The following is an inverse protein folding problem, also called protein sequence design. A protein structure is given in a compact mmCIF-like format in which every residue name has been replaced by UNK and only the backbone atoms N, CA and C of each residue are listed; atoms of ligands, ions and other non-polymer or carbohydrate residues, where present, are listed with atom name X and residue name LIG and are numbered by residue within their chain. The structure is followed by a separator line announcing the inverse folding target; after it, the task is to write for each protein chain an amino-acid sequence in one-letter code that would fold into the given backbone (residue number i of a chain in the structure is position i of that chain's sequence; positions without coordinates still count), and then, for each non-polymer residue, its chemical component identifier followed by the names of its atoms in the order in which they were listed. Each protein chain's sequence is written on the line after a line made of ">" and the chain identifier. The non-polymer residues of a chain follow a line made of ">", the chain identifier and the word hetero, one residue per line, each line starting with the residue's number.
data_IF_924214862267
#
_entry.id   IF_924214862267
#
_cell.length_a   1.000
_cell.length_b   1.000
_cell.length_c   1.000
_cell.angle_alpha   90.00
_cell.angle_beta   90.00
_cell.angle_gamma   90.00
#
_symmetry.space_group_name_H-M   'P 1'
#
loop_
_entity.id
_entity.type
_entity.pdbx_description
1 polymer ?
#
# COMPACT_ATOMS: atom_id res chain seq x y z
N UNK A 1 -26.79 -2.62 6.31
CA UNK A 1 -25.40 -3.25 6.57
C UNK A 1 -25.20 -4.54 6.53
N UNK A 2 -24.80 -5.13 5.45
CA UNK A 2 -24.65 -6.73 5.14
C UNK A 2 -23.25 -6.81 5.54
N UNK A 3 -23.14 -7.26 6.77
CA UNK A 3 -21.36 -7.91 6.80
C UNK A 3 -21.57 -8.88 6.11
N UNK A 4 -20.15 -8.97 5.22
CA UNK A 4 -19.92 -9.78 4.04
C UNK A 4 -19.34 -10.70 4.78
N UNK A 5 -20.09 -11.78 4.73
CA UNK A 5 -19.55 -13.28 5.22
C UNK A 5 -19.39 -14.12 3.80
N UNK A 6 -17.66 -13.33 3.85
CA UNK A 6 -16.94 -14.22 2.71
C UNK A 6 -17.31 -15.85 3.16
N UNK A 7 -17.02 -16.81 2.21
CA UNK A 7 -17.14 -18.31 3.05
C UNK A 7 -15.61 -18.34 2.43
N UNK A 8 -14.71 -17.93 3.54
CA UNK A 8 -13.22 -17.63 3.63
C UNK A 8 -13.15 -19.38 4.09
N UNK A 9 -12.03 -19.83 3.46
CA UNK A 9 -11.40 -21.24 3.78
C UNK A 9 -10.60 -21.26 4.68
N UNK A 10 -9.34 -19.82 4.78
CA UNK A 10 -8.64 -19.45 6.01
C UNK A 10 -7.92 -18.24 6.12
N UNK A 11 -8.22 -17.48 7.01
CA UNK A 11 -7.71 -15.92 6.82
C UNK A 11 -7.46 -15.76 8.16
N UNK A 12 -6.25 -14.69 8.32
CA UNK A 12 -5.66 -14.06 9.84
C UNK A 12 -5.88 -12.73 9.42
N UNK A 13 -5.82 -12.36 10.66
CA UNK A 13 -5.81 -10.62 11.22
C UNK A 13 -4.51 -10.18 11.55
N UNK A 14 -4.48 -9.07 10.66
CA UNK A 14 -3.24 -8.26 11.34
C UNK A 14 -2.83 -7.89 12.89
N UNK A 15 -3.85 -8.10 13.84
CA UNK A 15 -3.55 -8.12 14.48
C UNK A 15 -2.96 -9.20 15.62
N UNK A 16 -3.21 -10.82 14.74
CA UNK A 16 -2.76 -11.75 15.41
C UNK A 16 -1.24 -12.06 14.19
N UNK A 17 -1.32 -11.32 13.30
CA UNK A 17 0.25 -11.33 12.94
C UNK A 17 1.23 -10.16 13.52
N UNK A 18 0.71 -8.98 13.75
CA UNK A 18 1.61 -7.80 14.56
C UNK A 18 1.22 -8.23 16.06
N UNK A 19 0.76 -9.09 16.60
CA UNK A 19 0.16 -9.14 17.70
C UNK A 19 -0.28 -7.70 18.71
N UNK A 20 -0.61 -7.51 19.51
CA UNK A 20 -1.17 -6.78 20.71
C UNK A 20 -0.50 -5.67 20.37
N UNK A 21 0.97 -5.08 20.33
CA UNK A 21 1.79 -3.91 20.88
C UNK A 21 2.68 -3.79 19.59
N UNK A 22 3.03 -4.59 18.90
CA UNK A 22 4.32 -4.28 17.92
C UNK A 22 4.47 -3.07 17.35
N UNK A 23 5.82 -2.47 17.32
CA UNK A 23 5.94 -1.09 16.76
C UNK A 23 6.50 -1.19 14.81
N UNK A 24 6.66 -2.73 14.86
CA UNK A 24 6.94 -3.14 13.65
C UNK A 24 7.08 -4.80 13.73
N UNK A 25 6.53 -5.20 12.17
CA UNK A 25 6.62 -6.58 12.24
C UNK A 25 7.94 -7.07 11.45
N UNK A 26 8.73 -7.91 11.35
CA UNK A 26 9.94 -8.50 10.56
C UNK A 26 9.31 -9.32 9.39
N UNK A 27 9.99 -9.19 8.33
CA UNK A 27 9.38 -9.60 7.47
C UNK A 27 9.25 -11.41 7.22
N UNK A 28 10.71 -11.82 8.12
CA UNK A 28 10.35 -13.60 8.40
C UNK A 28 9.11 -13.50 9.58
N UNK A 29 8.47 -12.92 10.24
CA UNK A 29 7.69 -13.51 11.01
C UNK A 29 6.39 -13.71 9.76
N UNK A 30 6.54 -12.41 8.86
CA UNK A 30 4.84 -12.70 8.09
C UNK A 30 5.05 -13.73 6.90
N UNK A 31 6.49 -13.93 6.49
CA UNK A 31 6.44 -15.13 5.72
C UNK A 31 5.92 -16.30 6.20
N UNK A 32 6.45 -16.36 7.35
CA UNK A 32 6.44 -18.10 8.03
C UNK A 32 4.84 -17.67 8.43
N UNK A 33 4.45 -17.21 8.41
CA UNK A 33 2.78 -16.78 8.58
C UNK A 33 2.14 -16.64 7.40
N UNK A 34 2.39 -16.58 6.40
CA UNK A 34 2.07 -16.87 5.16
C UNK A 34 1.89 -18.59 4.69
N UNK A 35 3.16 -18.94 5.00
CA UNK A 35 3.68 -20.28 4.40
C UNK A 35 2.74 -21.32 5.24
N UNK A 36 2.55 -21.19 6.79
CA UNK A 36 1.51 -21.72 7.50
C UNK A 36 0.42 -21.75 7.09
N UNK A 37 -0.53 -20.29 6.51
CA UNK A 37 -1.46 -20.15 6.18
C UNK A 37 -2.12 -20.47 4.95
N UNK A 38 -0.76 -20.90 3.86
CA UNK A 38 -1.31 -21.20 2.50
C UNK A 38 -1.32 -22.87 2.14
N UNK A 39 -0.30 -23.65 3.41
CA UNK A 39 -0.51 -25.16 4.04
C UNK A 39 -2.14 -25.31 4.20
N UNK A 40 -2.39 -24.56 5.53
CA UNK A 40 -4.09 -24.35 5.81
C UNK A 40 -5.03 -24.50 5.29
N UNK A 41 -5.12 -23.21 4.44
CA UNK A 41 -5.56 -23.03 3.35
C UNK A 41 -6.10 -24.26 2.44
N UNK A 42 -4.85 -24.78 1.66
CA UNK A 42 -5.03 -25.75 1.09
C UNK A 42 -5.25 -27.15 1.41
N UNK A 43 -5.24 -27.60 2.57
CA UNK A 43 -6.32 -28.63 2.98
C UNK A 43 -7.04 -28.66 3.62
N UNK A 44 -7.98 -27.49 4.19
CA UNK A 44 -9.40 -27.16 3.89
C UNK A 44 -9.80 -27.07 2.18
N UNK A 45 -9.18 -26.35 1.88
CA UNK A 45 -9.62 -26.52 0.48
C UNK A 45 -9.64 -27.98 -0.26
N UNK A 46 -8.91 -28.49 0.05
CA UNK A 46 -8.29 -30.07 -0.94
C UNK A 46 -7.85 -29.85 -2.22
N UNK A 47 -6.69 -28.38 -2.29
CA UNK A 47 -6.78 -27.80 -3.50
C UNK A 47 -5.17 -27.42 -3.41
N UNK A 48 -4.61 -27.33 -4.53
CA UNK A 48 -2.93 -27.37 -4.53
C UNK A 48 -2.85 -26.16 -4.25
N UNK A 49 -1.65 -25.51 -3.57
CA UNK A 49 -1.33 -23.97 -2.91
C UNK A 49 -1.34 -23.18 -4.20
N UNK A 50 -0.85 -23.71 -5.26
CA UNK A 50 -0.86 -22.41 -6.44
C UNK A 50 -1.85 -22.63 -7.17
N UNK A 51 -3.26 -22.63 -6.68
CA UNK A 51 -4.69 -22.51 -7.19
C UNK A 51 -5.38 -21.77 -6.28
N UNK A 52 -4.83 -21.40 -5.26
CA UNK A 52 -5.53 -20.37 -3.84
C UNK A 52 -5.03 -19.12 -4.62
N UNK A 53 -6.37 -18.27 -4.63
CA UNK A 53 -5.54 -16.35 -4.62
C UNK A 53 -6.13 -16.15 -3.16
N UNK A 54 -4.79 -15.00 -3.17
CA UNK A 54 -4.74 -14.19 -2.22
C UNK A 54 -5.37 -12.97 -2.04
N UNK A 55 -6.31 -12.55 -0.99
CA UNK A 55 -7.01 -10.57 -0.83
C UNK A 55 -6.41 -10.41 0.36
N UNK A 56 -5.96 -9.48 0.45
CA UNK A 56 -5.83 -8.62 1.29
C UNK A 56 -7.07 -7.35 1.75
N UNK A 57 -7.76 -7.72 2.72
CA UNK A 57 -9.00 -6.99 2.92
C UNK A 57 -9.39 -6.73 4.22
N UNK A 58 -9.71 -5.39 4.91
CA UNK A 58 -10.34 -5.23 5.66
C UNK A 58 -9.46 -5.60 7.38
N UNK A 59 -8.17 -5.61 6.94
CA UNK A 59 -7.51 -5.74 7.96
C UNK A 59 -7.07 -7.51 7.76
N UNK A 60 -7.58 -8.09 7.64
CA UNK A 60 -7.06 -9.34 6.72
C UNK A 60 -5.98 -9.55 5.56
N UNK A 61 -5.46 -11.23 5.69
CA UNK A 61 -5.17 -11.55 4.83
C UNK A 61 -6.09 -12.89 4.35
N UNK A 62 -6.32 -13.40 3.73
CA UNK A 62 -7.37 -15.02 3.05
C UNK A 62 -6.91 -15.32 2.22
N UNK A 63 -7.16 -16.27 2.14
CA UNK A 63 -6.79 -17.30 0.79
C UNK A 63 -8.66 -17.37 0.74
N UNK A 64 -8.74 -17.85 -0.91
CA UNK A 64 -10.01 -18.43 -1.62
C UNK A 64 -9.91 -19.18 -2.63
N UNK A 65 -10.39 -20.24 -3.12
CA UNK A 65 -10.91 -20.69 -4.15
C UNK A 65 -10.48 -19.74 -5.36
N UNK A 66 -10.18 -20.42 -6.69
CA UNK A 66 -10.78 -19.76 -8.06
C UNK A 66 -12.04 -19.09 -8.29
N UNK A 67 -13.17 -20.10 -7.60
CA UNK A 67 -14.57 -19.96 -7.67
C UNK A 67 -14.98 -19.01 -6.84
N UNK A 68 -14.43 -18.88 -5.65
CA UNK A 68 -14.54 -17.56 -4.73
C UNK A 68 -14.26 -16.19 -4.79
N UNK A 69 -13.01 -16.22 -5.69
CA UNK A 69 -12.22 -15.25 -6.02
C UNK A 69 -13.34 -14.60 -7.52
N UNK A 70 -13.67 -14.82 -8.03
CA UNK A 70 -14.34 -14.74 -9.42
C UNK A 70 -15.69 -14.74 -8.91
N UNK A 71 -16.51 -15.35 -8.19
CA UNK A 71 -17.74 -14.70 -6.88
C UNK A 71 -17.02 -12.93 -6.45
N UNK A 72 -16.48 -12.88 -5.88
CA UNK A 72 -15.95 -11.84 -5.04
C UNK A 72 -15.56 -10.41 -6.14
N UNK A 73 -15.07 -10.65 -7.40
CA UNK A 73 -15.18 -10.03 -8.26
C UNK A 73 -16.62 -9.35 -9.02
N UNK A 74 -17.31 -10.75 -8.93
CA UNK A 74 -18.72 -10.30 -9.76
C UNK A 74 -19.96 -9.46 -8.86
N UNK A 75 -19.14 -10.05 -7.11
CA UNK A 75 -19.93 -9.01 -6.75
C UNK A 75 -20.21 -7.42 -6.34
N UNK A 76 -19.57 -6.68 -7.17
CA UNK A 76 -19.47 -4.80 -7.03
C UNK A 76 -19.82 -4.27 -6.18
N UNK A 77 -18.76 -4.35 -5.24
CA UNK A 77 -19.29 -3.66 -4.21
C UNK A 77 -18.94 -1.98 -4.73
N UNK A 78 -20.19 -1.60 -4.91
CA UNK A 78 -19.71 0.20 -4.64
C UNK A 78 -18.73 0.55 -3.39
N UNK A 79 -17.21 1.50 -3.40
CA UNK A 79 -17.10 1.50 -2.16
C UNK A 79 -17.60 2.88 -2.35
N UNK A 80 -17.94 3.17 -0.72
CA UNK A 80 -18.32 4.18 -0.02
C UNK A 80 -17.11 5.15 -0.23
N UNK A 81 -16.86 5.59 -1.16
CA UNK A 81 -15.44 6.75 -1.28
C UNK A 81 -15.30 7.67 -0.03
N UNK A 82 -16.20 8.04 0.24
CA UNK A 82 -16.87 9.24 1.46
C UNK A 82 -15.83 8.85 2.69
N UNK A 83 -16.33 7.06 2.84
CA UNK A 83 -16.01 6.38 3.90
C UNK A 83 -14.37 6.12 3.98
N UNK A 84 -13.94 5.65 2.79
CA UNK A 84 -12.75 5.08 2.59
C UNK A 84 -11.74 6.84 2.61
N UNK A 85 -12.17 7.82 1.63
CA UNK A 85 -11.37 8.99 1.96
C UNK A 85 -11.39 9.49 3.58
N UNK A 86 -12.20 9.17 4.22
CA UNK A 86 -12.44 9.89 5.95
C UNK A 86 -11.39 8.53 6.43
N UNK A 87 -11.25 7.37 6.19
CA UNK A 87 -10.58 6.39 6.97
C UNK A 87 -9.01 6.69 6.48
N UNK A 88 -8.66 7.33 5.45
CA UNK A 88 -7.49 7.21 4.60
C UNK A 88 -6.86 8.96 5.39
N UNK A 89 -7.99 10.05 5.28
CA UNK A 89 -7.54 10.86 5.95
C UNK A 89 -7.24 11.24 7.56
N UNK A 90 -8.28 10.51 8.15
CA UNK A 90 -8.93 10.83 9.43
C UNK A 90 -8.56 9.78 10.60
N UNK A 91 -8.51 8.28 9.87
CA UNK A 91 -8.53 7.35 10.21
C UNK A 91 -7.30 7.50 11.64
N UNK A 92 -6.79 6.34 12.11
CA UNK A 92 -5.87 5.89 12.78
C UNK A 92 -4.62 5.25 12.03
N UNK A 93 -3.63 6.28 11.71
CA UNK A 93 -2.29 5.94 11.02
C UNK A 93 -1.70 4.35 11.71
N UNK A 94 -2.04 3.70 12.87
CA UNK A 94 -1.53 2.47 13.08
C UNK A 94 -2.52 1.58 11.78
N UNK A 95 -3.38 1.60 11.62
CA UNK A 95 -4.14 0.93 10.66
C UNK A 95 -3.47 1.09 8.92
N UNK A 96 -2.93 2.42 8.61
CA UNK A 96 -2.69 2.24 7.46
C UNK A 96 -1.19 1.74 7.34
N UNK A 97 -0.34 2.32 8.67
CA UNK A 97 0.79 1.73 8.62
C UNK A 97 0.43 -0.15 8.65
N UNK A 98 0.04 -1.02 8.89
CA UNK A 98 0.03 -2.48 9.29
C UNK A 98 -0.55 -2.94 7.62
N UNK A 99 -1.56 -2.06 7.14
CA UNK A 99 -1.66 -2.87 5.63
C UNK A 99 -0.53 -2.30 4.48
N UNK A 100 -0.25 -1.12 4.48
CA UNK A 100 1.41 -0.92 4.09
C UNK A 100 2.41 -1.67 3.78
N UNK A 101 2.81 -1.91 5.31
CA UNK A 101 3.60 -3.23 6.00
C UNK A 101 3.26 -4.47 5.46
N UNK A 102 1.99 -4.63 5.54
CA UNK A 102 1.55 -6.24 4.78
C UNK A 102 1.45 -6.23 3.47
N UNK A 103 1.13 -5.63 3.37
CA UNK A 103 1.20 -5.25 1.54
C UNK A 103 3.02 -5.58 0.94
N UNK A 104 3.74 -5.04 1.57
CA UNK A 104 5.37 -4.90 1.65
C UNK A 104 5.69 -5.86 1.67
N UNK A 105 5.70 -6.83 2.89
CA UNK A 105 5.74 -8.17 3.29
C UNK A 105 5.23 -9.18 1.93
N UNK A 106 3.98 -9.07 1.85
CA UNK A 106 3.75 -10.11 0.65
C UNK A 106 4.45 -9.90 -0.57
N UNK A 107 4.44 -8.88 -0.83
CA UNK A 107 5.36 -8.44 -2.85
C UNK A 107 6.82 -9.27 -1.81
N UNK A 108 7.60 -8.51 -1.13
CA UNK A 108 8.86 -9.16 -0.89
C UNK A 108 8.80 -11.22 -1.10
N UNK A 109 7.66 -11.44 0.09
CA UNK A 109 7.57 -12.42 0.07
C UNK A 109 7.30 -13.56 -1.46
N UNK A 110 6.39 -13.07 -2.19
CA UNK A 110 6.30 -13.03 -3.70
C UNK A 110 7.61 -13.38 -4.53
N UNK A 111 8.22 -12.53 -4.15
CA UNK A 111 9.53 -11.85 -5.17
C UNK A 111 10.52 -13.23 -4.89
N UNK A 112 10.29 -13.67 -3.36
CA UNK A 112 11.92 -14.25 -2.46
C UNK A 112 11.09 -15.68 -3.24
N UNK A 113 10.27 -16.32 -2.81
CA UNK A 113 9.55 -17.58 -3.71
C UNK A 113 10.00 -17.53 -4.94
N UNK A 114 9.49 -16.40 -6.03
CA UNK A 114 9.71 -16.41 -7.42
C UNK A 114 11.32 -16.79 -7.65
N UNK A 115 12.14 -16.04 -6.90
CA UNK A 115 13.45 -16.23 -6.78
C UNK A 115 14.17 -17.63 -6.80
N UNK A 116 13.61 -18.37 -5.37
CA UNK A 116 14.14 -19.61 -4.88
C UNK A 116 13.69 -20.54 -6.26
N UNK A 117 12.43 -20.30 -6.71
CA UNK A 117 11.97 -20.87 -7.68
C UNK A 117 12.58 -21.30 -9.12
N UNK A 118 13.08 -19.70 -9.25
CA UNK A 118 13.65 -19.38 -10.81
C UNK A 118 12.22 -18.94 -11.57
N UNK A 119 11.17 -18.71 -11.14
CA UNK A 119 9.70 -18.84 -11.27
C UNK A 119 9.53 -17.49 -12.19
N UNK A 120 10.30 -16.40 -11.73
CA UNK A 120 10.34 -15.39 -13.09
C UNK A 120 11.95 -14.98 -13.53
N UNK A 121 11.84 -14.26 -14.47
CA UNK A 121 13.27 -13.91 -15.03
C UNK A 121 13.82 -13.04 -14.43
N UNK A 122 15.23 -13.06 -14.10
CA UNK A 122 16.47 -12.33 -13.20
C UNK A 122 16.86 -10.98 -13.80
N UNK A 123 16.00 -10.70 -15.01
CA UNK A 123 16.22 -9.33 -15.01
C UNK A 123 14.55 -8.13 -14.91
N UNK A 124 13.71 -9.34 -14.21
CA UNK A 124 12.34 -8.62 -13.91
C UNK A 124 12.86 -8.58 -11.61
N UNK A 125 13.49 -9.34 -11.72
CA UNK A 125 14.08 -9.43 -9.93
C UNK A 125 14.75 -8.38 -9.69
N UNK A 126 15.70 -8.22 -10.57
CA UNK A 126 16.66 -6.90 -10.67
C UNK A 126 15.78 -5.61 -10.98
N UNK A 127 15.22 -5.23 -11.22
CA UNK A 127 14.08 -4.32 -11.50
C UNK A 127 12.89 -4.05 -10.30
N UNK A 128 12.57 -5.16 -10.00
CA UNK A 128 11.32 -4.76 -8.93
C UNK A 128 11.91 -4.79 -7.38
N UNK A 129 13.16 -5.82 -7.18
CA UNK A 129 13.55 -5.80 -5.28
C UNK A 129 14.06 -4.09 -5.22
N UNK A 130 14.66 -3.17 -6.18
CA UNK A 130 15.32 -2.20 -5.54
C UNK A 130 13.97 -0.66 -5.30
N UNK A 131 13.02 -1.24 -6.13
CA UNK A 131 11.77 -0.76 -6.25
C UNK A 131 11.13 -1.28 -4.58
N UNK A 132 10.71 -2.03 -4.41
CA UNK A 132 10.54 -3.11 -2.88
C UNK A 132 11.11 -2.35 -1.65
N UNK A 133 12.55 -2.02 -2.00
CA UNK A 133 13.58 -1.64 -0.70
C UNK A 133 13.38 -0.31 -0.76
N UNK A 134 12.71 0.61 -1.95
CA UNK A 134 12.56 1.96 -1.71
C UNK A 134 10.95 2.39 -1.37
N UNK A 135 9.89 1.31 -1.48
CA UNK A 135 9.13 1.74 -1.16
C UNK A 135 8.94 1.35 1.14
N UNK A 136 10.05 0.55 1.21
CA UNK A 136 10.10 0.22 2.52
C UNK A 136 10.19 1.43 2.96
N UNK A 137 11.35 2.46 2.85
CA UNK A 137 11.80 3.44 3.45
C UNK A 137 10.94 4.45 3.23
N UNK A 138 9.98 4.82 2.08
CA UNK A 138 8.94 5.79 2.40
C UNK A 138 7.67 5.33 2.78
N UNK A 139 7.34 4.03 3.36
CA UNK A 139 6.40 3.85 4.24
C UNK A 139 6.99 4.50 5.48
N UNK A 140 8.39 3.80 5.91
CA UNK A 140 8.83 4.39 7.23
C UNK A 140 9.02 5.75 7.50
N UNK A 141 9.49 6.75 6.70
CA UNK A 141 9.67 7.99 6.10
C UNK A 141 8.10 8.68 6.41
N UNK A 142 7.46 8.09 6.06
CA UNK A 142 5.89 8.60 5.85
C UNK A 142 5.43 8.01 6.70
N UNK A 143 5.28 7.43 7.39
CA UNK A 143 4.88 7.54 8.92
C UNK A 143 5.26 7.88 10.13
N UNK A 144 6.71 8.42 9.87
CA UNK A 144 7.10 8.79 10.51
C UNK A 144 7.12 10.32 10.59
N UNK A 145 7.01 10.82 9.56
CA UNK A 145 6.66 12.58 9.45
C UNK A 145 5.39 12.68 9.73
N UNK A 146 4.40 12.09 9.40
CA UNK A 146 2.92 11.90 9.89
C UNK A 146 2.59 11.70 11.31
N UNK A 147 3.56 10.94 12.12
CA UNK A 147 3.55 10.89 13.42
C UNK A 147 4.10 12.21 14.07
N UNK A 148 5.25 12.88 13.41
CA UNK A 148 5.43 14.33 13.79
C UNK A 148 4.54 15.11 14.00
N UNK A 149 4.37 15.53 12.70
CA UNK A 149 2.87 16.14 12.55
C UNK A 149 1.19 15.95 12.95
N UNK A 150 1.16 15.05 13.69
CA UNK A 150 0.08 14.91 14.66
C UNK A 150 0.40 15.24 15.81
N UNK A 151 1.77 14.69 16.06
CA UNK A 151 2.25 15.47 17.48
C UNK A 151 2.26 16.70 17.45
N UNK A 152 2.52 17.49 16.96
CA UNK A 152 2.69 19.32 16.97
C UNK A 152 1.38 19.65 16.57
N UNK A 153 0.46 19.08 15.87
CA UNK A 153 -0.63 19.54 16.03
C UNK A 153 -1.66 19.35 17.65
N UNK A 154 -1.19 17.98 18.29
CA UNK A 154 -1.85 17.31 19.59
C UNK A 154 -1.64 18.75 20.33
N UNK A 155 0.15 19.12 20.26
CA UNK A 155 0.78 20.04 21.05
C UNK A 155 0.19 21.44 21.28
N UNK A 156 -0.02 21.48 19.84
CA UNK A 156 -0.73 23.34 19.68
C UNK A 156 -2.14 23.47 19.90
N UNK A 157 -2.97 22.45 20.03
CA UNK A 157 -4.08 21.97 20.76
C UNK A 157 -4.20 21.89 21.70
N UNK A 158 -3.33 21.36 22.63
CA UNK A 158 -3.08 21.57 23.87
C UNK A 158 -3.10 22.89 24.33
N UNK A 159 -2.07 23.33 23.75
CA UNK A 159 -1.67 25.15 24.11
C UNK A 159 -3.11 26.07 24.35
N UNK A 160 -4.05 25.85 23.09
CA UNK A 160 -5.15 25.98 22.90
C UNK A 160 -6.53 25.78 23.44
N UNK A 161 -6.47 25.90 24.40
CA UNK A 161 -7.75 24.71 24.91
C UNK A 161 -9.38 24.94 23.99
N UNK A 162 -9.57 26.11 23.77
CA UNK A 162 -10.65 26.87 23.01
C UNK A 162 -11.23 26.25 21.91
N UNK A 163 -10.31 25.35 20.86
CA UNK A 163 -10.60 24.67 20.04
C UNK A 163 -11.46 23.67 20.73
N UNK A 164 -10.93 22.48 21.49
CA UNK A 164 -11.51 21.37 21.72
C UNK A 164 -13.11 21.80 22.41
N UNK A 165 -13.20 23.03 23.41
CA UNK A 165 -14.56 23.16 24.12
C UNK A 165 -15.61 23.84 23.29
N UNK A 166 -15.06 24.54 21.89
CA UNK A 166 -15.89 25.14 20.98
C UNK A 166 -16.77 23.81 20.37
N UNK A 167 -15.56 23.25 19.73
CA UNK A 167 -16.45 21.48 19.32
C UNK A 167 -16.99 20.69 20.01
N UNK A 168 -16.27 20.85 21.51
CA UNK A 168 -17.18 19.87 22.22
C UNK A 168 -18.71 20.75 22.26
N UNK A 169 -18.91 21.94 22.65
CA UNK A 169 -20.03 22.67 22.94
C UNK A 169 -21.15 22.55 21.59
N UNK A 170 -20.06 22.24 20.38
CA UNK A 170 -20.68 22.33 19.09
C UNK A 170 -21.37 21.40 18.82
N UNK A 171 -21.17 20.42 18.89
CA UNK A 171 -21.55 18.69 19.36
C UNK A 171 -23.06 18.66 20.15
N UNK A 172 -22.36 19.05 21.65
CA UNK A 172 -23.73 19.27 22.56
C UNK A 172 -25.02 20.30 22.21
N UNK A 173 -24.46 21.52 20.70
CA UNK A 173 -25.47 22.14 20.76
C UNK A 173 -26.63 21.44 19.52
N UNK A 174 -25.61 20.32 18.66
CA UNK A 174 -26.49 19.98 17.61
C UNK A 174 -27.10 18.27 17.99
N UNK A 175 -26.53 17.86 19.15
CA UNK A 175 -27.33 17.04 19.95
C UNK A 175 -28.59 17.59 20.67
N UNK A 176 -28.36 18.46 21.46
CA UNK A 176 -29.51 19.43 21.77
C UNK A 176 -30.78 19.46 20.20
N UNK A 177 -30.42 20.02 19.20
CA UNK A 177 -31.15 20.64 18.26
C UNK A 177 -31.84 19.02 17.87
N UNK A 178 -31.28 18.21 17.76
CA UNK A 178 -31.23 16.64 17.38
C UNK A 178 -32.72 16.09 18.05
N UNK A 179 -32.83 16.50 19.52
CA UNK A 179 -33.11 16.06 20.56
C UNK A 179 -34.41 16.82 20.83
N UNK A 180 -34.45 17.88 19.94
CA UNK A 180 -35.76 18.60 20.08
C UNK A 180 -35.67 19.69 21.73
N UNK A 181 -34.70 19.80 22.27
CA UNK A 181 -34.20 20.73 23.26
C UNK A 181 -34.06 21.75 22.95
N UNK A 182 -34.84 22.79 22.67
CA UNK A 182 -34.39 23.90 22.29
C UNK A 182 -34.08 25.08 22.82
N UNK A 183 -34.35 25.31 24.23
CA UNK A 183 -34.06 25.83 25.28
C UNK A 183 -32.43 25.92 25.52
N UNK A 184 -32.39 24.70 25.76
CA UNK A 184 -30.32 24.36 26.23
C UNK A 184 -29.73 25.01 24.83
N UNK A 185 -30.41 24.45 23.53
CA UNK A 185 -29.91 24.66 22.38
C UNK A 185 -29.78 26.08 21.79
N UNK A 186 -30.87 26.82 22.47
CA UNK A 186 -30.88 28.51 22.38
C UNK A 186 -29.72 29.09 23.02
N UNK A 187 -29.52 28.60 24.79
CA UNK A 187 -28.14 29.15 25.45
C UNK A 187 -26.63 28.56 24.88
N UNK A 188 -26.27 27.02 24.45
CA UNK A 188 -24.96 27.19 23.57
C UNK A 188 -25.07 27.78 22.36
N UNK A 189 -25.88 28.00 21.53
CA UNK A 189 -26.28 28.80 20.58
C UNK A 189 -25.63 30.31 20.59
N UNK A 190 -25.62 30.83 21.69
CA UNK A 190 -25.41 32.42 22.29
C UNK A 190 -23.51 32.17 22.68
N UNK A 191 -23.83 31.09 23.55
CA UNK A 191 -22.11 30.51 24.32
C UNK A 191 -21.38 30.67 22.83
N UNK A 192 -21.78 29.53 21.67
CA UNK A 192 -21.04 30.04 20.94
C UNK A 192 -20.99 31.16 20.09
N UNK A 193 -21.76 31.78 19.99
CA UNK A 193 -21.49 33.39 18.93
C UNK A 193 -20.83 34.12 19.63
N UNK A 194 -20.23 34.10 20.78
CA UNK A 194 -19.67 34.64 21.51
C UNK A 194 -17.87 34.63 21.34
N UNK A 195 -17.63 32.85 21.31
CA UNK A 195 -16.67 31.98 20.71
C UNK A 195 -15.79 31.87 19.38
N UNK A 196 -17.40 32.00 18.67
CA UNK A 196 -16.81 31.93 16.98
C UNK A 196 -15.59 32.84 16.37
N UNK A 197 -15.64 34.27 16.77
CA UNK A 197 -14.53 34.83 16.53
C UNK A 197 -13.43 34.22 17.09
N UNK A 198 -12.89 33.60 18.15
CA UNK A 198 -11.96 33.47 18.61
C UNK A 198 -11.60 31.93 18.13
N UNK A 199 -12.61 31.37 17.63
CA UNK A 199 -12.45 29.96 17.91
C UNK A 199 -12.09 29.98 16.00
N UNK A 200 -12.84 30.50 15.03
CA UNK A 200 -12.11 31.18 13.75
C UNK A 200 -10.52 30.87 13.80
N UNK A 201 -10.13 32.33 14.22
CA UNK A 201 -8.93 32.42 14.35
C UNK A 201 -7.56 31.42 14.71
N UNK A 202 -8.22 30.77 15.92
CA UNK A 202 -7.53 29.75 16.21
C UNK A 202 -7.58 28.63 14.87
N UNK A 203 -8.72 28.11 14.63
CA UNK A 203 -8.63 26.89 13.73
C UNK A 203 -7.77 27.12 12.21
N UNK A 204 -7.78 28.83 12.33
CA UNK A 204 -6.82 28.68 11.09
C UNK A 204 -5.52 28.75 11.36
N UNK A 205 -5.03 29.12 12.54
CA UNK A 205 -3.26 28.84 12.79
C UNK A 205 -3.11 27.12 12.56
N UNK A 206 -4.07 26.59 12.89
CA UNK A 206 -3.65 25.30 13.04
C UNK A 206 -3.81 24.45 11.58
N UNK A 207 -4.64 25.15 10.82
CA UNK A 207 -4.68 24.80 9.31
C UNK A 207 -3.78 24.12 8.24
N UNK A 208 -2.53 24.48 9.04
CA UNK A 208 -1.59 24.28 7.53
C UNK A 208 -1.20 22.73 8.10
N UNK A 209 -1.20 22.57 9.66
CA UNK A 209 -0.43 21.81 10.25
C UNK A 209 -1.64 20.36 10.08
N UNK A 210 -2.72 20.88 9.93
CA UNK A 210 -4.08 19.43 9.27
C UNK A 210 -3.44 19.60 7.80
N UNK A 211 -3.71 19.95 7.09
CA UNK A 211 -3.20 20.02 5.31
C UNK A 211 -1.85 19.21 5.56
N UNK A 212 -0.63 19.59 6.17
CA UNK A 212 0.40 18.81 5.74
C UNK A 212 0.31 17.75 6.43
N UNK A 213 -0.55 17.04 7.66
CA UNK A 213 -0.85 15.25 7.92
C UNK A 213 -1.64 15.11 6.50
N UNK A 214 -2.01 15.73 6.30
CA UNK A 214 -3.32 15.47 4.88
C UNK A 214 -2.29 14.85 3.58
N UNK A 215 -1.50 15.89 3.39
CA UNK A 215 -0.68 15.50 2.41
C UNK A 215 0.59 14.08 2.84
N UNK A 216 0.81 14.17 3.84
CA UNK A 216 1.50 12.86 4.01
C UNK A 216 0.97 11.77 3.76
N UNK A 217 -0.18 11.61 4.82
CA UNK A 217 -1.34 10.68 4.90
C UNK A 217 -1.58 10.12 2.73
N UNK A 218 -1.88 11.53 2.07
CA UNK A 218 -1.97 10.77 0.27
C UNK A 218 -0.64 10.37 0.22
N UNK A 219 0.29 10.79 0.44
CA UNK A 219 1.47 10.08 0.03
C UNK A 219 1.61 8.49 -0.17
N UNK A 220 1.42 8.17 1.65
CA UNK A 220 0.77 6.66 2.04
C UNK A 220 -0.14 6.38 0.85
N UNK A 221 -1.11 6.79 0.72
CA UNK A 221 -1.96 5.87 0.06
C UNK A 221 -1.15 6.03 -1.64
N UNK A 222 -0.67 6.90 -2.27
CA UNK A 222 0.06 6.63 -3.05
C UNK A 222 0.71 5.66 -3.26
N UNK A 223 1.57 5.22 -2.18
CA UNK A 223 2.54 4.45 -1.70
C UNK A 223 1.94 3.37 -1.68
N UNK A 224 0.73 2.82 -1.29
CA UNK A 224 -0.11 1.46 -1.29
C UNK A 224 -0.56 1.60 -2.41
N UNK A 225 -1.16 2.30 -3.31
CA UNK A 225 -1.36 2.11 -4.88
C UNK A 225 -0.02 1.63 -5.79
N UNK A 226 1.23 2.45 -5.29
CA UNK A 226 2.31 1.74 -6.33
C UNK A 226 2.94 0.20 -5.54
N UNK A 227 2.30 -0.45 -4.63
CA UNK A 227 2.76 -1.70 -3.73
C UNK A 227 1.94 -2.79 -4.59
N UNK A 228 0.27 -2.46 -4.86
CA UNK A 228 -0.32 -2.96 -5.72
C UNK A 228 0.03 -3.47 -6.79
N UNK A 229 0.42 -2.65 -7.65
CA UNK A 229 1.25 -2.09 -8.86
C UNK A 229 2.02 -3.70 -8.82
N UNK A 230 3.18 -3.12 -8.03
CA UNK A 230 4.27 -4.04 -8.02
C UNK A 230 3.86 -5.53 -7.78
N UNK A 231 2.80 -5.90 -6.77
CA UNK A 231 2.18 -7.05 -6.59
C UNK A 231 1.34 -7.60 -8.26
N UNK A 232 0.95 -6.57 -9.00
CA UNK A 232 0.33 -6.87 -10.12
C UNK A 232 1.71 -7.36 -11.04
N UNK A 233 2.45 -6.39 -10.73
CA UNK A 233 3.41 -6.17 -12.15
C UNK A 233 4.29 -7.79 -11.92
N UNK A 234 4.22 -8.75 -10.21
CA UNK A 234 5.04 -9.89 -9.67
C UNK A 234 4.16 -11.04 -10.79
N UNK A 235 2.64 -10.99 -10.11
CA UNK A 235 1.98 -11.91 -10.86
C UNK A 235 1.89 -12.32 -12.35
N UNK A 236 2.03 -10.70 -13.38
CA UNK A 236 1.70 -10.33 -14.30
C UNK A 236 3.48 -11.21 -15.10
N UNK A 237 4.46 -10.91 -14.49
CA UNK A 237 6.23 -11.98 -14.75
C UNK A 237 5.83 -13.24 -14.49
N UNK A 238 4.95 -14.03 -13.75
CA UNK A 238 4.86 -14.91 -13.52
C UNK A 238 3.92 -15.54 -14.22
N UNK A 239 3.02 -15.37 -14.80
CA UNK A 239 2.00 -15.23 -15.92
C UNK A 239 2.57 -15.39 -17.26
N UNK A 240 3.40 -14.65 -17.37
CA UNK A 240 4.56 -14.39 -18.85
C UNK A 240 5.13 -15.61 -18.99
N UNK A 241 5.85 -16.57 -18.08
CA UNK A 241 6.91 -17.48 -17.82
C UNK A 241 5.96 -18.73 -18.11
N UNK A 242 5.02 -18.84 -17.02
CA UNK A 242 4.00 -19.77 -17.48
C UNK A 242 3.31 -19.62 -18.70
N UNK A 243 2.86 -18.86 -19.55
CA UNK A 243 2.06 -19.05 -20.65
C UNK A 243 3.34 -19.76 -21.44
N UNK A 244 4.22 -19.39 -21.37
CA UNK A 244 5.49 -20.01 -22.20
C UNK A 244 5.67 -21.28 -21.87
N UNK A 245 5.95 -21.62 -20.58
CA UNK A 245 6.32 -23.35 -20.27
C UNK A 245 4.92 -24.08 -21.05
N UNK A 246 3.84 -23.42 -20.91
CA UNK A 246 2.27 -24.17 -21.36
C UNK A 246 2.75 -24.62 -23.10
N UNK A 247 2.98 -23.68 -23.37
CA UNK A 247 3.06 -23.49 -24.73
C UNK A 247 4.36 -24.67 -25.25
N UNK A 248 5.19 -24.53 -24.31
CA UNK A 248 6.69 -25.23 -24.56
C UNK A 248 5.67 -26.93 -24.21
N UNK A 249 5.34 -27.34 -23.33
CA UNK A 249 4.37 -28.57 -23.12
C UNK A 249 3.66 -29.14 -24.25
N UNK A 250 2.84 -27.89 -24.88
CA UNK A 250 2.10 -28.36 -25.62
C UNK A 250 2.97 -28.65 -27.31
N UNK A 251 3.70 -28.40 -27.69
CA UNK A 251 4.66 -28.42 -28.39
C UNK A 251 5.11 -29.56 -28.17
N UNK A 252 5.90 -29.39 -27.32
CA UNK A 252 6.47 -30.88 -27.18
C UNK A 252 5.23 -32.40 -27.06
N UNK A 253 4.41 -32.64 -26.27
CA UNK A 253 3.36 -33.58 -26.37
C UNK A 253 2.80 -33.36 -27.90
N UNK A 254 2.90 -32.13 -28.71
CA UNK A 254 2.54 -32.11 -30.30
C UNK A 254 3.59 -33.29 -31.19
N UNK A 255 5.04 -33.08 -30.82
CA UNK A 255 5.94 -33.72 -31.50
C UNK A 255 5.49 -35.49 -31.08
N UNK A 256 5.98 -35.50 -29.43
CA UNK A 256 5.68 -36.80 -29.24
C UNK A 256 4.07 -37.64 -29.48
N UNK A 257 3.06 -37.37 -29.95
CA UNK A 257 1.73 -37.61 -30.63
C UNK A 257 2.10 -38.04 -32.10
N UNK A 258 2.91 -37.25 -32.76
CA UNK A 258 3.53 -37.56 -34.07
C UNK A 258 3.91 -38.64 -33.87
N UNK A 259 5.05 -38.83 -33.53
CA UNK A 259 6.13 -39.84 -32.78
C UNK A 259 4.96 -41.27 -32.60
N UNK A 260 4.35 -41.43 -31.83
CA UNK A 260 3.33 -42.25 -31.58
C UNK A 260 2.72 -42.32 -32.70
N UNK A 261 1.94 -41.63 -33.28
CA UNK A 261 0.96 -42.12 -34.85
C UNK A 261 1.62 -42.72 -35.85
N UNK A 262 3.01 -42.06 -36.17
CA UNK A 262 4.20 -42.97 -37.11
C UNK A 262 4.03 -44.26 -36.86
N UNK A 263 4.57 -44.54 -35.04
CA UNK A 263 5.17 -45.51 -35.11
C UNK A 263 3.77 -46.74 -35.17
N UNK A 264 2.71 -46.45 -34.60
CA UNK A 264 1.29 -47.22 -34.75
C UNK A 264 1.08 -47.30 -36.29
N UNK A 265 1.43 -46.44 -36.83
CA UNK A 265 1.37 -47.01 -38.14
C UNK A 265 1.85 -47.97 -38.99
N UNK A 266 3.43 -47.46 -38.57
CA UNK A 266 4.48 -48.56 -39.29
C UNK A 266 4.59 -49.81 -38.91
N UNK A 267 3.60 -50.33 -37.87
CA UNK A 267 4.24 -51.64 -37.43
C UNK A 267 5.19 -51.86 -35.86
N UNK A 268 4.87 -52.34 -34.94
CA UNK A 268 6.33 -52.20 -33.76
C UNK A 268 6.84 -53.20 -33.44
N UNK A 269 7.73 -54.15 -33.23
CA UNK A 269 8.62 -54.88 -32.62
C UNK A 269 8.28 -54.66 -30.95
N UNK A 270 8.91 -55.61 -30.58
CA UNK A 270 8.88 -56.13 -28.84
C UNK A 270 9.87 -55.03 -27.82
N UNK A 271 11.02 -54.06 -29.03
CA UNK A 271 11.58 -53.16 -28.35
C UNK A 271 10.55 -51.89 -28.53
N UNK A 272 10.23 -51.25 -29.91
CA UNK A 272 8.95 -50.92 -30.27
C UNK A 272 7.50 -50.40 -29.16
N UNK A 273 7.70 -51.70 -28.56
CA UNK A 273 6.53 -51.83 -27.79
C UNK A 273 6.77 -51.06 -26.15
N UNK A 274 8.01 -51.60 -26.13
CA UNK A 274 8.51 -51.12 -24.70
C UNK A 274 8.74 -49.22 -24.78
N UNK A 275 9.38 -48.72 -25.51
CA UNK A 275 9.33 -47.52 -25.94
C UNK A 275 7.83 -46.43 -26.19
N UNK A 276 7.15 -47.15 -26.63
CA UNK A 276 5.67 -46.34 -26.94
C UNK A 276 4.91 -46.34 -25.41
N UNK A 277 4.63 -47.12 -24.52
CA UNK A 277 4.57 -46.80 -23.18
C UNK A 277 5.59 -46.22 -22.24
N UNK A 278 6.94 -45.74 -22.46
CA UNK A 278 7.85 -45.32 -21.78
C UNK A 278 7.13 -43.37 -22.35
N UNK A 279 6.98 -43.34 -24.03
CA UNK A 279 6.22 -42.26 -24.12
C UNK A 279 4.69 -42.19 -23.81
N UNK A 280 3.98 -43.25 -23.63
CA UNK A 280 2.84 -42.73 -23.15
C UNK A 280 3.23 -42.43 -21.64
N UNK A 281 4.04 -42.59 -20.53
CA UNK A 281 3.87 -42.21 -19.57
C UNK A 281 4.44 -40.85 -19.62
N UNK A 282 5.39 -40.38 -20.79
CA UNK A 282 6.22 -38.97 -20.79
C UNK A 282 4.71 -38.24 -20.91
N UNK A 283 3.64 -38.79 -22.03
CA UNK A 283 2.50 -37.78 -22.23
C UNK A 283 1.60 -37.81 -21.28
N UNK A 284 1.03 -38.79 -20.22
CA UNK A 284 0.23 -38.61 -19.09
C UNK A 284 0.90 -37.88 -18.24
N UNK A 285 2.42 -37.29 -18.46
CA UNK A 285 3.03 -36.71 -17.09
C UNK A 285 3.86 -35.25 -17.50
N UNK A 286 3.39 -34.87 -18.93
CA UNK A 286 3.49 -33.82 -19.38
C UNK A 286 1.94 -32.88 -19.67
N UNK A 287 1.02 -33.98 -19.66
CA UNK A 287 -0.52 -33.40 -19.36
C UNK A 287 -0.92 -32.99 -17.95
N UNK A 288 -0.57 -33.70 -16.79
CA UNK A 288 -0.64 -33.25 -15.80
C UNK A 288 -0.20 -32.31 -15.27
N UNK A 289 1.28 -31.68 -15.73
CA UNK A 289 2.40 -31.00 -15.67
C UNK A 289 1.54 -29.59 -16.31
N UNK A 290 1.10 -29.75 -17.53
CA UNK A 290 0.38 -28.80 -18.08
C UNK A 290 -1.05 -28.35 -17.88
N UNK A 291 -2.00 -29.13 -16.93
CA UNK A 291 -2.93 -28.83 -16.76
C UNK A 291 -2.92 -27.91 -14.86
N UNK A 292 -1.64 -28.61 -13.88
CA UNK A 292 -1.40 -27.94 -13.04
C UNK A 292 -0.73 -26.36 -13.30
N UNK A 293 -0.12 -25.94 -14.12
CA UNK A 293 0.28 -24.62 -14.55
C UNK A 293 -0.62 -24.06 -15.21
N UNK A 294 -1.71 -24.34 -15.85
CA UNK A 294 -2.85 -23.69 -16.41
C UNK A 294 -3.84 -23.44 -15.60
N UNK A 295 -3.96 -24.36 -14.18
CA UNK A 295 -4.98 -23.78 -13.13
C UNK A 295 -4.22 -22.73 -12.06
N UNK A 296 -2.69 -22.51 -12.32
CA UNK A 296 -1.68 -21.85 -11.54
C UNK A 296 -2.20 -20.58 -12.32
N UNK A 297 -1.95 -20.41 -13.55
CA UNK A 297 -2.16 -19.52 -14.37
C UNK A 297 -3.43 -18.78 -14.53
N UNK A 298 -4.86 -19.75 -13.88
CA UNK A 298 -6.18 -18.90 -14.17
C UNK A 298 -6.28 -18.11 -12.17
N UNK A 299 -6.15 -18.90 -11.46
CA UNK A 299 -5.63 -18.33 -9.84
C UNK A 299 -4.79 -17.32 -9.98
N UNK A 300 -3.68 -16.91 -10.93
CA UNK A 300 -2.74 -15.78 -10.75
C UNK A 300 -3.69 -14.58 -11.15
N UNK A 301 -4.34 -14.94 -12.53
CA UNK A 301 -5.49 -14.23 -13.48
C UNK A 301 -6.02 -13.73 -12.64
N UNK A 302 -7.07 -14.36 -12.03
CA UNK A 302 -8.02 -13.61 -11.02
C UNK A 302 -7.02 -12.97 -9.35
N UNK A 303 -5.97 -13.38 -9.17
CA UNK A 303 -4.94 -12.78 -8.34
C UNK A 303 -5.12 -11.07 -8.96
N UNK A 304 -4.62 -11.12 -10.15
CA UNK A 304 -4.27 -10.17 -10.83
C UNK A 304 -5.44 -8.84 -10.79
N UNK A 305 -6.77 -9.36 -11.14
CA UNK A 305 -7.84 -8.69 -11.17
C UNK A 305 -8.64 -8.24 -10.13
N UNK A 306 -8.22 -9.00 -9.06
CA UNK A 306 -8.47 -8.32 -7.64
C UNK A 306 -7.22 -7.09 -7.18
N UNK A 307 -6.28 -7.37 -7.62
CA UNK A 307 -5.21 -6.41 -7.16
C UNK A 307 -5.53 -4.95 -8.05
N UNK A 308 -5.91 -5.05 -9.04
CA UNK A 308 -6.16 -3.96 -10.33
C UNK A 308 -7.69 -3.28 -9.90
N UNK A 309 -8.40 -4.11 -9.35
CA UNK A 309 -9.61 -3.67 -8.47
C UNK A 309 -9.34 -2.98 -7.22
N UNK A 310 -8.82 -3.20 -6.64
CA UNK A 310 -8.10 -2.63 -5.70
C UNK A 310 -7.40 -1.18 -5.78
N UNK A 311 -6.78 -1.74 -6.51
CA UNK A 311 -5.49 -0.32 -7.40
C UNK A 311 -6.76 0.65 -7.74
N UNK A 312 -7.51 0.65 -8.38
CA UNK A 312 -8.72 1.02 -9.08
C UNK A 312 -9.37 2.20 -7.96
N UNK A 313 -9.76 1.06 -6.65
CA UNK A 313 -10.61 1.86 -5.14
C UNK A 313 -9.91 3.04 -4.98
N UNK A 314 -8.44 2.65 -4.52
CA UNK A 314 -7.19 3.58 -4.01
C UNK A 314 -7.03 4.77 -4.94
N UNK A 315 -6.64 4.69 -6.15
CA UNK A 315 -6.91 5.62 -7.19
C UNK A 315 -8.10 7.18 -7.06
N UNK A 316 -9.08 5.87 -6.83
CA UNK A 316 -10.65 7.22 -6.88
C UNK A 316 -10.23 7.85 -5.07
N UNK A 317 -9.66 7.15 -4.05
CA UNK A 317 -9.80 7.87 -3.37
C UNK A 317 -8.36 9.16 -3.29
N UNK A 318 -7.45 8.39 -3.68
CA UNK A 318 -6.07 9.68 -4.44
C UNK A 318 -6.82 10.88 -4.49
N UNK A 319 -7.65 10.48 -5.75
CA UNK A 319 -8.16 11.71 -6.77
C UNK A 319 -9.04 12.72 -5.95
N UNK A 320 -9.65 11.51 -5.13
CA UNK A 320 -10.79 12.61 -4.24
C UNK A 320 -10.43 13.84 -3.55
N UNK A 321 -9.02 13.02 -2.64
CA UNK A 321 -8.10 13.72 -1.86
C UNK A 321 -7.70 14.76 -2.40
N UNK A 322 -7.09 14.54 -3.51
CA UNK A 322 -6.12 15.30 -4.11
C UNK A 322 -7.15 16.98 -4.75
N UNK A 323 -7.80 16.67 -5.33
CA UNK A 323 -9.09 17.64 -5.97
C UNK A 323 -10.11 17.85 -4.93
N UNK A 324 -10.23 17.42 -3.91
CA UNK A 324 -11.88 17.88 -3.08
C UNK A 324 -11.29 18.60 -1.70
N UNK A 325 -9.86 17.46 -1.18
CA UNK A 325 -9.99 18.01 0.07
C UNK A 325 -8.40 19.31 -0.39
N UNK A 326 -7.14 18.77 -0.35
CA UNK A 326 -6.01 19.39 -0.98
C UNK A 326 -6.12 20.75 -2.20
N UNK A 327 -6.90 20.86 -2.58
CA UNK A 327 -7.51 21.94 -3.57
C UNK A 327 -5.83 23.14 -4.10
N UNK A 328 -5.48 22.89 -5.33
CA UNK A 328 -4.22 23.60 -5.57
C UNK A 328 -3.45 23.81 -4.70
N UNK A 329 -2.63 23.13 -4.48
CA UNK A 329 -1.19 23.55 -4.31
C UNK A 329 0.35 22.18 -4.97
N UNK A 330 0.70 23.13 -5.60
CA UNK A 330 2.17 22.15 -6.04
C UNK A 330 3.19 23.30 -4.51
N UNK A 331 3.03 22.31 -3.24
CA UNK A 331 3.91 22.64 -2.20
C UNK A 331 5.15 22.10 -2.13
N UNK A 332 6.24 22.82 -2.61
CA UNK A 332 7.18 22.69 -2.68
C UNK A 332 7.83 23.00 -1.49
N UNK A 333 7.58 21.80 -0.43
CA UNK A 333 7.84 21.77 0.73
C UNK A 333 9.67 21.53 1.02
N UNK A 334 9.86 22.65 1.15
CA UNK A 334 11.42 22.07 1.41
C UNK A 334 11.78 22.11 2.77
N UNK A 335 11.36 20.50 2.54
CA UNK A 335 11.39 20.09 4.36
C UNK A 335 12.78 20.45 5.23
N UNK A 336 13.99 21.17 4.18
CA UNK A 336 15.41 21.62 5.05
C UNK A 336 15.03 23.09 5.83
N UNK A 337 14.48 23.61 5.42
CA UNK A 337 14.05 24.95 5.91
C UNK A 337 13.07 25.34 7.02
N UNK A 338 12.47 24.10 7.09
CA UNK A 338 11.42 24.21 8.47
C UNK A 338 11.83 23.59 9.80
N UNK A 339 12.88 22.97 9.79
CA UNK A 339 13.95 22.86 11.00
C UNK A 339 14.78 23.58 11.28
N UNK A 340 15.24 24.45 10.11
CA UNK A 340 16.51 25.45 10.86
C UNK A 340 15.83 26.96 11.36
N UNK A 341 14.44 26.96 11.47
CA UNK A 341 13.97 27.99 12.18
C UNK A 341 13.19 27.50 13.78
N UNK A 342 13.39 26.54 13.66
CA UNK A 342 13.32 26.20 15.28
C UNK A 342 14.17 26.05 16.43
N UNK A 343 15.70 26.19 15.59
CA UNK A 343 16.86 25.99 16.54
C UNK A 343 17.66 27.48 16.30
N UNK A 344 16.70 28.35 16.46
CA UNK A 344 17.10 30.25 17.00
C UNK A 344 16.83 30.00 18.40
N UNK A 345 17.75 30.33 19.31
CA UNK A 345 16.98 30.70 20.66
C UNK A 345 16.90 31.97 20.47
N UNK A 346 15.28 32.52 20.79
CA UNK A 346 15.09 34.06 21.68
C UNK A 346 15.60 34.26 22.91
N UNK A 347 16.32 35.37 22.58
CA UNK A 347 16.90 35.79 23.76
C UNK A 347 19.15 36.09 23.48
N UNK A 348 19.10 37.37 22.54
CA UNK A 348 20.48 37.33 22.97
C UNK A 348 19.86 38.58 23.62
N UNK A 349 20.68 38.01 25.25
CA UNK A 349 21.06 39.55 26.03
C UNK A 349 22.01 40.21 25.62
N UNK A 350 21.91 41.69 25.55
CA UNK A 350 22.38 43.10 25.11
C UNK A 350 23.70 42.99 26.31
N UNK A 351 24.99 42.22 25.76
CA UNK A 351 26.30 42.72 26.74
C UNK A 351 27.14 43.74 25.86
N UNK A 352 27.02 45.21 26.20
CA UNK A 352 28.24 46.03 25.84
C UNK A 352 29.43 45.34 26.74
N UNK A 353 30.87 45.50 25.81
CA UNK A 353 32.44 45.78 26.25
C UNK A 353 32.73 46.14 25.11
N UNK A 354 33.55 47.05 25.51
CA UNK A 354 34.13 47.85 23.84
C UNK A 354 35.74 46.94 24.05
N UNK A 355 36.20 46.85 22.79
CA UNK A 355 37.85 47.67 22.44
C UNK A 355 38.31 47.72 21.17
N UNK A 356 39.00 48.68 20.90
CA UNK A 356 39.19 49.33 20.09
C UNK A 356 40.48 49.11 18.77
N UNK A 357 40.69 49.87 17.96
CA UNK A 357 42.22 50.09 17.16
C UNK A 357 41.78 48.67 15.97
N UNK A 358 42.38 49.29 14.74
CA UNK A 358 42.71 50.44 14.18
C UNK A 358 42.43 50.62 12.22
N UNK A 359 42.49 51.83 11.98
CA UNK A 359 42.82 52.33 10.25
C UNK A 359 43.45 51.17 9.84
N UNK A 360 42.89 50.55 8.44
CA UNK A 360 44.27 51.37 7.56
C UNK A 360 43.32 51.43 6.31
N UNK A 361 43.57 52.52 5.39
CA UNK A 361 43.07 53.28 4.31
C UNK A 361 43.79 52.86 2.93
N UNK A 362 43.03 51.97 2.04
CA UNK A 362 43.57 52.48 0.06
C UNK A 362 42.40 52.18 -0.26
N UNK A 363 41.68 52.93 -1.34
CA UNK A 363 42.35 53.70 -2.24
C UNK A 363 42.31 52.60 -3.74
N UNK A 364 41.40 52.38 -4.87
CA UNK A 364 41.73 51.77 -6.06
C UNK A 364 40.77 51.65 -6.58
N UNK A 365 40.33 52.90 -7.69
CA UNK A 365 39.21 53.63 -8.66
C UNK A 365 40.40 52.78 -9.96
N UNK A 366 39.26 52.07 -10.88
CA UNK A 366 39.61 51.57 -12.58
C UNK A 366 38.83 50.30 -12.42
N UNK A 367 37.87 50.34 -13.76
CA UNK A 367 37.47 50.65 -15.02
C UNK A 367 38.34 49.91 -16.08
N UNK A 368 37.03 49.42 -16.97
CA UNK A 368 37.32 48.89 -18.36
C UNK A 368 38.02 47.49 -18.19
N UNK A 369 37.15 46.78 -18.92
CA UNK A 369 36.57 46.69 -20.36
C UNK A 369 37.44 44.81 -21.50
N UNK A 370 36.81 44.40 -22.23
CA UNK A 370 37.09 43.83 -22.99
C UNK A 370 37.00 42.27 -22.85
N UNK A 371 36.48 40.67 -22.92
CA UNK A 371 35.83 40.65 -24.23
C UNK A 371 36.59 39.70 -24.80
N UNK A 372 35.96 38.19 -24.89
CA UNK A 372 36.07 37.40 -26.04
C UNK A 372 37.40 36.38 -25.81
N UNK A 373 37.00 35.40 -25.45
CA UNK A 373 37.18 34.04 -26.39
C UNK A 373 36.46 33.18 -26.05
#
# INVERSE_FOLDING_TARGET
>A
MSEFHLEKIAGVSFADIFGSDEVSISFEKVEAFLDQMVVVASEKAKTSPNQLVRLVHNGQVFWMTQQQAAEFLKKGSDPDIRKEVEQALRGELKSVRQELEILLAIAFYMLHQYKENSAIPQEEIDRIEPSLRRRQKEIAEGVSSTTESEAILAEKRRRNPLISHYEEKMGEFLNCKARGDLVRAAALAKELALEKKQYVLQSRSIEPDIRTIYYHRLNLQKTKKRLLSTQSDLCSSRQGLLKWEVNELKNNLGMIREELDVADREGMDSAASQIKRLRQYDTETMEKNMMEKSMELVALQCESDILARKEKETESVIAHIAENVLHEQELKIDIAETTRQTNKPLFQTETKHQSTIAKKKSSGMHISKFKDH
#
